data_IF_950629497963
#
_entry.id   IF_950629497963
#
_cell.length_a   1.000
_cell.length_b   1.000
_cell.length_c   1.000
_cell.angle_alpha   90.00
_cell.angle_beta   90.00
_cell.angle_gamma   90.00
#
_symmetry.space_group_name_H-M   'P 1'
#
loop_
_entity.id
_entity.type
_entity.pdbx_description
1 polymer ?
#
# COMPACT_ATOMS: atom_id res chain seq x y z
N UNK A 1 2.31 -33.42 32.83
CA UNK A 1 1.70 -32.94 31.54
C UNK A 1 2.52 -33.20 30.60
N UNK A 2 2.59 -33.41 29.40
CA UNK A 2 3.04 -33.26 27.93
C UNK A 2 3.04 -31.92 27.75
N UNK A 3 3.52 -31.04 27.65
CA UNK A 3 3.85 -29.61 26.87
C UNK A 3 3.30 -30.13 25.26
N UNK A 4 2.73 -30.04 24.58
CA UNK A 4 2.68 -29.32 23.25
C UNK A 4 2.97 -28.70 22.61
N UNK A 5 4.29 -28.64 22.13
CA UNK A 5 5.05 -27.99 21.58
C UNK A 5 4.02 -27.23 20.13
N UNK A 6 3.55 -25.77 20.19
CA UNK A 6 2.85 -25.92 19.01
C UNK A 6 3.77 -24.93 17.99
N UNK A 7 3.52 -25.69 16.81
CA UNK A 7 4.69 -25.35 15.83
C UNK A 7 5.10 -24.33 15.10
N UNK A 8 5.91 -23.07 15.07
CA UNK A 8 5.68 -22.16 14.50
C UNK A 8 4.62 -22.02 13.13
N UNK A 9 4.13 -22.62 12.59
CA UNK A 9 3.24 -22.70 11.80
C UNK A 9 1.88 -23.09 11.92
N UNK A 10 1.53 -23.47 13.31
CA UNK A 10 0.61 -23.86 13.76
C UNK A 10 -0.11 -22.37 14.59
N UNK A 11 1.07 -21.61 14.85
CA UNK A 11 1.05 -20.25 14.84
C UNK A 11 0.68 -19.13 13.89
N UNK A 12 1.50 -19.26 12.69
CA UNK A 12 0.77 -18.86 12.03
C UNK A 12 -0.84 -18.73 11.11
N UNK A 13 -1.14 -20.51 10.88
CA UNK A 13 -1.99 -20.15 10.18
C UNK A 13 -3.10 -19.58 11.68
N UNK A 14 -3.01 -19.89 12.79
CA UNK A 14 -3.88 -18.87 14.00
C UNK A 14 -3.61 -17.47 13.61
N UNK A 15 -3.31 -16.96 13.32
CA UNK A 15 -3.08 -16.05 13.26
C UNK A 15 -3.48 -15.10 11.88
N UNK A 16 -3.67 -16.30 10.77
CA UNK A 16 -3.75 -15.92 9.28
C UNK A 16 -5.27 -15.77 9.48
N UNK A 17 -6.05 -16.82 10.18
CA UNK A 17 -7.31 -17.21 10.94
C UNK A 17 -7.91 -16.00 11.68
N UNK A 18 -7.17 -15.43 12.47
CA UNK A 18 -7.39 -14.25 13.27
C UNK A 18 -7.25 -12.94 12.55
N UNK A 19 -6.63 -12.74 10.91
CA UNK A 19 -6.36 -11.54 10.57
C UNK A 19 -7.45 -12.15 9.58
N UNK A 20 -8.19 -13.21 8.79
CA UNK A 20 -9.55 -13.04 8.03
C UNK A 20 -10.38 -12.80 8.72
N UNK A 21 -10.97 -12.83 10.00
CA UNK A 21 -11.86 -12.25 11.00
C UNK A 21 -11.80 -10.95 11.41
N UNK A 22 -10.22 -9.89 11.13
CA UNK A 22 -10.80 -8.83 11.39
C UNK A 22 -11.64 -7.69 10.91
N UNK A 23 -12.14 -6.73 11.62
CA UNK A 23 -12.64 -5.87 10.70
C UNK A 23 -11.89 -4.87 9.65
N UNK A 24 -10.62 -4.98 9.35
CA UNK A 24 -10.11 -4.60 8.30
C UNK A 24 -10.26 -5.43 7.03
N UNK A 25 -10.23 -6.91 7.05
CA UNK A 25 -9.89 -8.02 6.04
C UNK A 25 -11.51 -7.60 5.51
N UNK A 26 -12.65 -7.76 7.19
CA UNK A 26 -14.05 -7.86 6.35
C UNK A 26 -14.60 -6.30 5.60
N UNK A 27 -14.04 -5.53 6.08
CA UNK A 27 -14.20 -4.05 5.28
C UNK A 27 -13.62 -4.34 4.03
N UNK A 28 -12.38 -4.65 3.74
CA UNK A 28 -11.65 -4.73 2.47
C UNK A 28 -12.65 -5.47 1.51
N UNK A 29 -13.31 -7.05 2.24
CA UNK A 29 -14.04 -7.43 0.89
C UNK A 29 -15.19 -6.91 0.77
N UNK A 30 -16.24 -5.98 1.78
CA UNK A 30 -16.80 -5.50 1.26
C UNK A 30 -17.04 -4.28 0.55
N UNK A 31 -15.72 -3.87 0.65
CA UNK A 31 -15.29 -2.95 -0.40
C UNK A 31 -15.10 -3.27 -1.90
N UNK A 32 -14.93 -4.45 -2.11
CA UNK A 32 -13.58 -5.26 -3.15
C UNK A 32 -15.33 -5.53 -3.58
N UNK A 33 -16.66 -5.96 -2.98
CA UNK A 33 -17.76 -6.46 -3.17
C UNK A 33 -18.85 -5.26 -3.84
N UNK A 34 -18.77 -4.09 -3.49
CA UNK A 34 -19.15 -2.87 -3.88
C UNK A 34 -18.63 -2.26 -4.71
N UNK A 35 -17.22 -2.44 -4.95
CA UNK A 35 -16.66 -1.48 -6.47
C UNK A 35 -16.83 -3.09 -7.20
N UNK A 36 -16.82 -3.90 -7.31
CA UNK A 36 -17.55 -4.75 -8.27
C UNK A 36 -18.16 -4.64 -8.98
N UNK A 37 -19.65 -4.82 -8.01
CA UNK A 37 -21.15 -4.59 -8.60
C UNK A 37 -21.15 -3.09 -8.83
N UNK A 38 -20.26 -1.93 -8.90
CA UNK A 38 -20.70 -0.83 -9.43
C UNK A 38 -19.81 -0.26 -10.99
N UNK A 39 -20.29 -0.65 -12.09
CA UNK A 39 -19.64 -0.54 -13.22
C UNK A 39 -18.97 0.64 -13.52
N UNK A 40 -19.79 1.55 -13.29
CA UNK A 40 -18.94 3.07 -13.46
C UNK A 40 -17.64 3.13 -12.67
N UNK A 41 -17.35 2.75 -11.48
CA UNK A 41 -16.50 2.53 -10.56
C UNK A 41 -15.26 1.50 -11.69
N UNK A 42 -15.90 0.48 -11.97
CA UNK A 42 -15.04 -0.30 -13.07
C UNK A 42 -14.50 0.16 -13.93
N UNK A 43 -15.06 0.97 -14.71
CA UNK A 43 -14.60 1.71 -15.79
C UNK A 43 -13.77 2.65 -16.17
N UNK A 44 -13.82 3.46 -14.85
CA UNK A 44 -12.90 4.37 -14.15
C UNK A 44 -11.43 4.14 -14.24
N UNK A 45 -11.27 3.08 -13.37
CA UNK A 45 -10.12 2.55 -13.16
C UNK A 45 -9.50 1.63 -14.41
N UNK A 46 -10.15 1.37 -15.17
CA UNK A 46 -9.81 0.55 -16.65
C UNK A 46 -9.59 1.35 -17.42
N UNK A 47 -10.04 2.54 -17.43
CA UNK A 47 -10.33 3.49 -18.68
C UNK A 47 -8.36 4.28 -18.32
N UNK A 48 -8.62 4.53 -17.10
CA UNK A 48 -7.49 5.33 -16.01
C UNK A 48 -6.56 3.92 -16.97
N UNK A 49 -5.92 3.22 -16.73
CA UNK A 49 -5.26 1.77 -16.37
C UNK A 49 -4.65 1.95 -18.37
N UNK A 50 -5.88 1.71 -18.88
CA UNK A 50 -5.98 1.42 -20.67
C UNK A 50 -4.73 3.04 -20.89
N UNK A 51 -5.35 4.24 -20.48
CA UNK A 51 -4.67 5.75 -20.58
C UNK A 51 -3.37 6.18 -20.44
N UNK A 52 -2.95 5.68 -19.43
CA UNK A 52 -2.17 5.20 -18.34
C UNK A 52 -0.80 4.52 -19.33
N UNK A 53 -1.10 3.12 -20.12
CA UNK A 53 -0.38 2.70 -20.77
C UNK A 53 -0.50 2.88 -21.75
N UNK A 54 -1.07 3.54 -22.59
CA UNK A 54 -1.41 4.39 -23.93
C UNK A 54 -0.22 5.22 -24.02
N UNK A 55 0.00 6.02 -22.86
CA UNK A 55 0.44 7.21 -22.67
C UNK A 55 2.03 6.96 -22.17
N UNK A 56 2.20 6.09 -21.87
CA UNK A 56 3.83 5.55 -21.67
C UNK A 56 4.33 4.58 -22.83
N UNK A 57 3.50 4.26 -23.77
CA UNK A 57 4.06 4.10 -24.77
C UNK A 57 3.92 5.09 -25.44
N UNK A 58 3.81 6.22 -25.76
CA UNK A 58 3.88 7.31 -26.30
C UNK A 58 4.92 7.60 -26.29
N UNK A 59 5.52 8.06 -24.75
CA UNK A 59 6.61 8.85 -24.65
C UNK A 59 7.99 7.96 -24.41
N UNK A 60 7.69 6.48 -24.96
CA UNK A 60 8.89 5.42 -24.90
C UNK A 60 8.97 5.44 -26.33
N UNK A 61 8.47 6.09 -27.24
CA UNK A 61 8.52 5.60 -28.83
C UNK A 61 9.88 7.28 -29.36
N UNK A 62 9.77 6.67 -30.39
CA UNK A 62 10.77 7.41 -31.67
C UNK A 62 10.28 8.61 -31.97
N UNK A 63 8.79 8.91 -31.82
CA UNK A 63 7.84 9.93 -32.65
C UNK A 63 6.93 10.40 -31.77
N UNK A 64 7.61 11.34 -31.06
CA UNK A 64 6.99 11.98 -29.81
C UNK A 64 6.00 12.81 -30.56
N UNK A 65 4.79 12.77 -30.26
CA UNK A 65 4.29 13.53 -30.79
C UNK A 65 3.67 14.62 -29.88
N UNK A 66 3.58 15.56 -29.43
CA UNK A 66 3.54 16.69 -28.31
C UNK A 66 2.42 17.06 -27.85
N UNK A 67 1.45 17.18 -29.10
CA UNK A 67 -0.35 17.31 -29.30
C UNK A 67 -1.01 16.04 -28.26
N UNK A 68 -0.83 14.59 -29.09
CA UNK A 68 -1.19 13.48 -28.44
C UNK A 68 -0.89 13.65 -26.99
N UNK A 69 0.16 13.50 -26.67
CA UNK A 69 0.64 12.94 -25.79
C UNK A 69 -0.07 14.37 -24.91
N UNK A 70 -0.20 15.53 -24.77
CA UNK A 70 -0.94 16.75 -24.17
C UNK A 70 -2.39 16.07 -23.89
N UNK A 71 -3.04 16.19 -25.54
CA UNK A 71 -4.68 15.59 -24.87
C UNK A 71 -4.98 14.70 -24.06
N UNK A 72 -3.44 13.82 -24.32
CA UNK A 72 -4.08 12.17 -23.45
C UNK A 72 -3.37 12.42 -21.61
N UNK A 73 -2.49 13.35 -21.69
CA UNK A 73 -2.49 13.87 -20.09
C UNK A 73 -3.76 14.89 -19.79
N UNK A 74 -3.98 15.75 -20.05
CA UNK A 74 -5.41 16.07 -19.95
C UNK A 74 -6.79 15.03 -20.00
N UNK A 75 -7.00 13.78 -20.63
CA UNK A 75 -7.81 13.31 -20.64
C UNK A 75 -7.35 11.90 -19.23
N UNK A 76 -6.32 11.89 -18.83
CA UNK A 76 -5.84 11.29 -17.55
C UNK A 76 -6.55 11.97 -16.31
N UNK A 77 -5.61 13.25 -16.39
CA UNK A 77 -6.26 14.26 -15.35
C UNK A 77 -7.61 14.36 -15.19
N UNK A 78 -8.67 14.07 -15.74
CA UNK A 78 -9.88 14.24 -15.41
C UNK A 78 -10.43 13.29 -15.56
N UNK A 79 -9.93 12.05 -16.15
CA UNK A 79 -10.45 10.52 -14.74
C UNK A 79 -10.07 10.11 -13.85
N UNK A 80 -8.62 10.85 -13.49
CA UNK A 80 -8.41 11.46 -11.58
C UNK A 80 -9.14 11.92 -11.24
N UNK A 81 -9.66 13.22 -11.61
CA UNK A 81 -10.84 13.94 -11.09
C UNK A 81 -11.79 13.24 -10.60
N UNK A 82 -12.46 12.39 -11.69
CA UNK A 82 -13.36 11.59 -11.25
C UNK A 82 -13.82 10.15 -10.26
N UNK A 83 -12.30 9.51 -10.62
CA UNK A 83 -12.09 8.38 -9.47
C UNK A 83 -11.61 9.14 -8.40
N UNK A 84 -11.32 10.69 -7.77
CA UNK A 84 -11.39 11.19 -6.54
C UNK A 84 -12.67 11.97 -6.44
N UNK A 85 -13.67 11.28 -6.97
CA UNK A 85 -14.70 11.94 -6.17
C UNK A 85 -15.62 11.00 -6.22
N UNK A 86 -15.19 9.84 -6.64
CA UNK A 86 -16.35 8.38 -6.64
C UNK A 86 -16.11 7.88 -5.40
N UNK A 87 -16.69 7.70 -4.57
CA UNK A 87 -17.08 7.21 -3.33
C UNK A 87 -16.75 5.83 -2.97
N UNK A 88 -17.18 4.95 -4.15
CA UNK A 88 -17.14 3.46 -3.83
C UNK A 88 -15.75 3.07 -3.74
N UNK A 89 -14.85 3.97 -5.36
CA UNK A 89 -13.24 3.74 -5.03
C UNK A 89 -12.52 4.49 -3.66
N UNK A 90 -13.08 5.24 -3.60
CA UNK A 90 -12.22 5.93 -1.92
C UNK A 90 -12.47 4.98 -1.15
N UNK A 91 -13.53 4.62 -0.95
CA UNK A 91 -13.95 3.60 0.22
C UNK A 91 -12.99 2.22 0.24
N UNK A 92 -13.13 1.81 -1.42
CA UNK A 92 -11.61 0.70 -1.59
C UNK A 92 -10.46 0.58 -1.27
N UNK A 93 -10.04 2.37 -1.53
CA UNK A 93 -8.79 2.68 -1.23
C UNK A 93 -8.71 2.96 0.34
N UNK A 94 -9.22 3.52 1.35
CA UNK A 94 -8.94 3.64 2.42
C UNK A 94 -9.48 2.20 3.17
N UNK A 95 -10.16 0.96 2.74
CA UNK A 95 -10.23 -0.03 3.22
C UNK A 95 -8.64 -0.77 2.84
N UNK A 96 -8.09 -0.77 1.88
CA UNK A 96 -7.16 -1.50 1.17
C UNK A 96 -5.65 -0.53 1.91
N UNK A 97 -5.79 0.43 2.77
CA UNK A 97 -4.60 1.18 3.11
C UNK A 97 -4.59 0.47 4.58
N UNK A 98 -6.16 0.95 5.23
CA UNK A 98 -6.28 0.02 6.73
C UNK A 98 -5.83 -1.33 6.79
N UNK A 99 -5.97 -2.19 5.86
CA UNK A 99 -5.35 -3.45 5.55
C UNK A 99 -4.22 -3.63 5.68
N UNK A 100 -3.61 -2.91 4.24
CA UNK A 100 -2.50 -2.93 4.51
C UNK A 100 -1.28 -2.72 5.52
N UNK A 101 -1.74 -1.26 6.02
CA UNK A 101 -1.31 -1.23 7.82
C UNK A 101 -1.32 -2.55 8.65
N UNK A 102 -2.42 -2.99 8.81
CA UNK A 102 -2.92 -4.14 9.33
C UNK A 102 -0.91 -4.90 9.40
N UNK A 103 -1.23 -5.78 8.02
CA UNK A 103 -0.32 -6.16 7.62
C UNK A 103 1.34 -6.07 8.07
N UNK A 104 1.24 -4.90 7.59
CA UNK A 104 2.86 -4.47 7.99
C UNK A 104 3.06 -4.08 9.34
N UNK A 105 2.01 -3.94 10.14
CA UNK A 105 2.45 -3.76 11.53
C UNK A 105 3.02 -5.72 11.78
N UNK A 106 2.01 -6.15 11.50
CA UNK A 106 2.13 -7.45 12.04
C UNK A 106 3.47 -7.88 11.55
N UNK A 107 3.71 -7.52 10.08
CA UNK A 107 5.33 -8.28 10.01
C UNK A 107 6.23 -7.59 10.43
N UNK A 108 6.22 -6.37 10.66
CA UNK A 108 6.88 -5.48 11.89
C UNK A 108 7.19 -6.22 13.58
N UNK A 109 6.09 -6.64 13.85
CA UNK A 109 6.06 -6.84 15.19
C UNK A 109 7.07 -8.31 15.18
N UNK A 110 6.32 -9.29 14.13
CA UNK A 110 6.92 -10.77 13.84
C UNK A 110 8.68 -10.74 13.51
N UNK A 111 8.92 -9.62 12.83
CA UNK A 111 10.25 -9.22 12.55
C UNK A 111 11.12 -8.78 13.60
N UNK A 112 10.99 -7.81 15.06
CA UNK A 112 11.15 -7.20 16.03
C UNK A 112 11.24 -8.38 16.57
N UNK A 113 10.51 -9.41 17.04
CA UNK A 113 10.83 -10.47 17.82
C UNK A 113 11.51 -11.61 17.39
N UNK A 114 12.08 -11.55 16.18
CA UNK A 114 12.79 -12.77 16.01
C UNK A 114 14.44 -11.93 15.39
N UNK A 115 14.59 -10.66 16.35
CA UNK A 115 15.66 -9.98 15.87
C UNK A 115 15.96 -9.36 14.21
N UNK A 116 14.93 -9.21 13.19
CA UNK A 116 15.25 -9.45 11.93
C UNK A 116 15.33 -7.81 11.44
N UNK A 117 14.39 -7.37 12.52
CA UNK A 117 14.67 -5.46 12.36
C UNK A 117 15.66 -5.25 12.89
N UNK A 118 16.40 -4.77 11.79
CA UNK A 118 17.59 -4.31 11.86
C UNK A 118 16.99 -2.36 11.76
N UNK A 119 17.23 -1.51 13.30
CA UNK A 119 16.64 -0.80 13.15
C UNK A 119 17.15 0.25 12.33
N UNK A 120 16.50 0.61 11.20
CA UNK A 120 17.14 1.92 11.15
C UNK A 120 17.31 3.23 11.79
N UNK A 121 19.10 3.16 11.99
CA UNK A 121 19.56 4.00 13.23
C UNK A 121 19.35 5.29 12.22
N UNK A 122 18.19 6.07 12.02
CA UNK A 122 17.76 7.11 11.92
C UNK A 122 17.29 7.87 12.80
N UNK A 123 18.03 8.17 14.10
CA UNK A 123 17.61 8.39 15.48
C UNK A 123 18.94 8.25 16.05
N UNK A 124 20.55 8.21 15.52
CA UNK A 124 21.55 8.72 16.54
C UNK A 124 21.60 10.10 16.24
N UNK A 125 20.98 10.95 17.68
CA UNK A 125 21.29 12.16 18.12
C UNK A 125 22.73 12.11 17.82
N UNK A 126 23.23 13.15 17.28
CA UNK A 126 25.11 13.08 17.38
C UNK A 126 24.96 13.12 18.45
N UNK A 127 25.82 12.39 19.62
CA UNK A 127 26.91 12.38 20.32
C UNK A 127 28.07 12.82 19.23
N UNK A 128 28.62 13.50 18.57
CA UNK A 128 29.91 13.74 18.11
C UNK A 128 31.00 14.19 19.19
N UNK A 129 31.14 13.35 19.68
CA UNK A 129 32.64 13.54 21.17
C UNK A 129 33.65 14.39 20.35
N UNK A 130 33.11 15.77 20.41
CA UNK A 130 34.65 15.95 20.82
C UNK A 130 35.11 16.25 21.63
N UNK A 131 36.05 15.60 22.69
CA UNK A 131 36.84 15.15 24.10
C UNK A 131 38.07 16.17 23.72
N UNK A 132 38.07 17.39 23.39
CA UNK A 132 39.19 18.62 23.35
C UNK A 132 38.59 19.98 24.14
N UNK A 133 38.15 19.96 25.39
CA UNK A 133 37.77 20.85 25.45
C UNK A 133 37.57 20.48 27.33
N UNK A 134 38.21 19.59 27.88
CA UNK A 134 38.25 19.92 29.52
C UNK A 134 39.18 21.17 29.90
N UNK A 135 38.74 22.43 30.14
CA UNK A 135 39.77 23.04 30.75
C UNK A 135 38.03 23.87 32.13
N UNK A 136 38.66 23.87 33.10
CA UNK A 136 37.85 24.21 34.27
C UNK A 136 37.05 25.00 34.34
#
# INVERSE_FOLDING_TARGET
MKMIKISPLDKARELGNSISQSDEYTNLRKAEEAFHNDNESVKLLKDLEVKKKKYESLISSDNINNKIIKSLFEEIKDIEKKIANNLIIQNLYDCQLKYDKLIKNVNTIIGYMIGSTAQSKSGRSGCKGSCSGCKK
#
